data_IF_210660358994
#
_entry.id   IF_210660358994
#
_cell.length_a   1.000
_cell.length_b   1.000
_cell.length_c   1.000
_cell.angle_alpha   90.00
_cell.angle_beta   90.00
_cell.angle_gamma   90.00
#
_symmetry.space_group_name_H-M   'P 1'
#
loop_
_entity.id
_entity.type
_entity.pdbx_description
1 polymer ?
#
# COMPACT_ATOMS: atom_id res chain seq x y z
N UNK A 1 -12.92 8.24 10.62
CA UNK A 1 -13.02 7.00 10.31
C UNK A 1 -12.92 6.25 9.18
N UNK A 2 -12.06 5.95 9.05
CA UNK A 2 -11.13 4.50 7.79
C UNK A 2 -12.36 3.49 7.85
N UNK A 3 -13.74 3.79 7.41
CA UNK A 3 -14.52 2.44 6.95
C UNK A 3 -13.58 1.28 6.35
N UNK A 4 -13.47 0.59 7.29
CA UNK A 4 -12.22 -1.41 7.28
C UNK A 4 -13.49 -1.72 6.37
N UNK A 5 -12.80 -2.15 5.25
CA UNK A 5 -13.70 -2.86 3.66
C UNK A 5 -13.98 -4.24 3.95
N UNK A 6 -14.17 -4.75 4.43
CA UNK A 6 -14.92 -6.07 4.58
C UNK A 6 -15.24 -6.95 3.48
N UNK A 7 -14.70 -8.14 2.96
CA UNK A 7 -15.02 -8.90 2.08
C UNK A 7 -15.23 -10.18 3.20
N UNK A 8 -16.94 -10.62 2.75
CA UNK A 8 -17.45 -11.70 3.44
C UNK A 8 -17.78 -13.34 2.52
N UNK A 9 -16.99 -12.99 1.40
CA UNK A 9 -17.21 -14.35 0.24
C UNK A 9 -16.20 -15.76 1.01
N UNK A 10 -15.49 -15.55 2.42
CA UNK A 10 -15.04 -16.50 2.49
C UNK A 10 -13.53 -17.09 2.06
N UNK A 11 -12.94 -18.12 2.13
CA UNK A 11 -11.23 -18.08 1.36
C UNK A 11 -11.00 -18.17 0.22
N UNK A 12 -10.73 -18.42 -0.38
CA UNK A 12 -10.63 -18.58 -2.71
C UNK A 12 -9.66 -20.00 -2.18
N UNK A 13 -10.10 -20.62 -2.95
CA UNK A 13 -9.26 -22.55 -3.31
C UNK A 13 -8.87 -21.74 -4.42
N UNK A 14 -7.31 -22.47 -4.53
CA UNK A 14 -6.95 -22.85 -6.10
C UNK A 14 -6.16 -24.16 -5.85
N UNK A 15 -6.70 -25.62 -6.57
CA UNK A 15 -6.16 -26.81 -6.11
C UNK A 15 -5.88 -26.90 -4.83
N UNK A 16 -4.83 -27.59 -3.85
CA UNK A 16 -4.80 -27.37 -2.35
C UNK A 16 -4.57 -26.41 -1.81
N UNK A 17 -4.18 -25.13 -2.39
CA UNK A 17 -3.98 -23.56 -2.05
C UNK A 17 -5.20 -23.10 -1.54
N UNK A 18 -4.78 -22.08 -0.18
CA UNK A 18 -5.81 -21.66 0.27
C UNK A 18 -5.23 -20.28 0.84
N UNK A 19 -5.92 -18.94 0.31
CA UNK A 19 -5.53 -18.02 0.72
C UNK A 19 -7.13 -17.53 1.61
N UNK A 20 -6.57 -17.47 2.95
CA UNK A 20 -8.24 -16.54 4.36
C UNK A 20 -8.50 -15.44 3.70
N UNK A 21 -9.99 -15.64 4.09
CA UNK A 21 -10.60 -14.16 4.16
C UNK A 21 -10.09 -12.68 4.46
N UNK A 22 -9.37 -13.12 6.08
CA UNK A 22 -8.54 -12.12 6.70
C UNK A 22 -7.31 -11.64 5.80
N UNK A 23 -6.39 -12.62 5.13
CA UNK A 23 -5.38 -12.38 4.08
C UNK A 23 -6.44 -11.53 2.59
N UNK A 24 -7.19 -11.77 2.28
CA UNK A 24 -8.19 -11.29 0.80
C UNK A 24 -8.61 -9.60 1.52
N UNK A 25 -9.00 -9.93 2.81
CA UNK A 25 -9.32 -8.05 3.41
C UNK A 25 -8.10 -7.47 3.53
N UNK A 26 -7.02 -8.07 3.88
CA UNK A 26 -6.06 -6.99 3.80
C UNK A 26 -5.01 -6.39 2.41
N UNK A 27 -5.26 -7.56 1.70
CA UNK A 27 -5.13 -7.13 -0.21
C UNK A 27 -6.06 -6.07 -0.53
N UNK A 28 -7.75 -6.19 -0.24
CA UNK A 28 -8.43 -5.37 -0.75
C UNK A 28 -7.99 -4.06 -0.40
N UNK A 29 -7.97 -3.74 1.17
CA UNK A 29 -7.61 -2.34 1.90
C UNK A 29 -5.89 -1.90 0.88
N UNK A 30 -5.23 -2.77 1.01
CA UNK A 30 -3.99 -2.42 0.55
C UNK A 30 -3.69 -2.16 -0.94
N UNK A 31 -4.62 -2.14 -1.44
CA UNK A 31 -4.84 -1.83 -3.34
C UNK A 31 -5.39 -0.78 -3.56
N UNK A 32 -6.39 -0.43 -2.86
CA UNK A 32 -7.48 0.77 -2.95
C UNK A 32 -6.45 2.29 -3.37
N UNK A 33 -6.02 2.63 -2.71
CA UNK A 33 -4.87 3.62 -2.57
C UNK A 33 -4.14 3.99 -4.02
N UNK A 34 -4.14 2.50 -4.62
CA UNK A 34 -3.49 2.63 -5.96
C UNK A 34 -4.23 2.23 -7.11
N UNK A 35 -5.71 2.45 -6.72
CA UNK A 35 -6.62 1.97 -8.27
C UNK A 35 -6.15 0.53 -8.80
N UNK A 36 -5.35 -0.52 -8.08
CA UNK A 36 -5.52 -1.60 -8.81
C UNK A 36 -6.53 -2.79 -8.51
N UNK A 37 -6.26 -3.75 -8.92
CA UNK A 37 -7.59 -4.69 -9.11
C UNK A 37 -7.31 -5.94 -7.83
N UNK A 38 -8.09 -6.08 -6.81
CA UNK A 38 -6.94 -6.69 -6.27
C UNK A 38 -7.06 -8.41 -6.52
N UNK A 39 -8.17 -8.88 -7.32
CA UNK A 39 -8.14 -10.10 -8.02
C UNK A 39 -6.75 -10.68 -8.89
N UNK A 40 -6.63 -9.16 -9.65
CA UNK A 40 -5.10 -9.60 -10.12
C UNK A 40 -3.68 -9.74 -9.50
N UNK A 41 -4.06 -9.18 -8.49
CA UNK A 41 -2.54 -8.95 -7.50
C UNK A 41 -3.09 -10.44 -6.88
N UNK A 42 -3.90 -11.10 -6.40
CA UNK A 42 -4.02 -12.65 -5.82
C UNK A 42 -3.38 -13.27 -6.63
N UNK A 43 -3.93 -12.84 -8.23
CA UNK A 43 -3.39 -14.15 -9.09
C UNK A 43 -1.80 -13.80 -9.18
N UNK A 44 -1.68 -12.48 -9.40
CA UNK A 44 0.40 -12.95 -8.94
C UNK A 44 0.82 -13.11 -8.24
N UNK A 45 0.21 -12.72 -7.14
CA UNK A 45 0.87 -13.38 -5.32
C UNK A 45 0.84 -15.39 -5.23
N UNK A 46 -0.46 -16.14 -5.91
CA UNK A 46 -0.54 -17.09 -6.54
C UNK A 46 0.93 -18.01 -7.33
N UNK A 47 0.94 -17.06 -8.15
CA UNK A 47 2.20 -17.69 -9.40
C UNK A 47 3.46 -17.55 -8.56
N UNK A 48 3.44 -16.37 -7.88
CA UNK A 48 5.58 -16.32 -6.95
C UNK A 48 5.26 -16.67 -5.94
N UNK A 49 4.19 -17.56 -5.11
CA UNK A 49 4.10 -18.55 -3.93
C UNK A 49 3.31 -19.31 -3.52
N UNK A 50 2.35 -19.42 -3.95
CA UNK A 50 1.18 -19.87 -3.80
C UNK A 50 0.13 -19.55 -2.65
N UNK A 51 0.55 -18.29 -2.56
CA UNK A 51 0.34 -17.46 -1.55
C UNK A 51 0.68 -17.74 -0.55
N UNK A 52 2.08 -18.17 -0.37
CA UNK A 52 3.31 -18.24 0.54
C UNK A 52 2.80 -19.37 1.69
N UNK A 53 2.66 -20.29 0.88
CA UNK A 53 2.07 -21.83 1.08
C UNK A 53 3.57 -22.51 1.85
N UNK A 54 3.75 -23.11 2.74
CA UNK A 54 5.16 -23.27 3.33
C UNK A 54 5.26 -24.40 2.50
N UNK A 55 5.19 -25.40 1.64
CA UNK A 55 5.40 -26.80 1.11
C UNK A 55 5.97 -26.02 -0.34
N UNK A 56 5.65 -24.52 -0.72
CA UNK A 56 5.95 -24.42 -1.91
C UNK A 56 6.82 -22.97 -1.88
N UNK A 57 6.87 -22.19 -1.01
CA UNK A 57 7.41 -21.09 -0.44
C UNK A 57 7.99 -20.75 0.43
N UNK A 58 9.42 -20.93 0.55
CA UNK A 58 10.50 -20.73 2.24
C UNK A 58 10.16 -19.09 2.24
N UNK A 59 10.58 -18.42 1.40
CA UNK A 59 10.77 -17.11 1.30
C UNK A 59 8.85 -16.49 1.80
N UNK A 60 8.29 -16.75 1.25
CA UNK A 60 6.87 -16.67 1.52
C UNK A 60 6.17 -17.05 2.90
N UNK A 61 6.70 -17.86 3.36
CA UNK A 61 6.31 -19.05 4.36
C UNK A 61 7.09 -18.24 6.25
N UNK A 62 8.52 -18.22 5.66
CA UNK A 62 9.25 -17.46 7.07
C UNK A 62 9.51 -16.25 6.82
N UNK A 63 9.17 -15.45 5.55
CA UNK A 63 10.06 -13.82 5.41
C UNK A 63 8.31 -13.40 5.39
N UNK A 64 7.44 -13.67 5.26
CA UNK A 64 5.96 -13.04 5.00
C UNK A 64 6.20 -12.22 3.29
N UNK A 65 6.89 -12.69 2.62
CA UNK A 65 6.99 -12.06 1.14
C UNK A 65 6.70 -13.10 0.40
N UNK A 66 5.61 -12.90 -0.13
CA UNK A 66 5.01 -14.37 -1.16
C UNK A 66 5.22 -13.50 -2.65
N UNK A 67 5.81 -12.30 -2.73
CA UNK A 67 6.38 -12.18 -4.11
C UNK A 67 8.09 -11.98 -4.47
N UNK A 68 8.70 -12.58 -3.77
CA UNK A 68 10.36 -12.39 -3.04
C UNK A 68 10.92 -10.88 -3.12
N UNK A 69 10.68 -9.64 -2.36
CA UNK A 69 11.11 -8.57 -2.85
C UNK A 69 12.48 -8.65 -2.26
N UNK A 70 13.45 -8.56 -2.90
CA UNK A 70 14.51 -8.37 -2.10
C UNK A 70 15.70 -7.15 -2.02
N UNK A 71 16.64 -7.09 -1.25
CA UNK A 71 16.96 -5.84 -0.53
C UNK A 71 18.00 -5.22 -1.97
N UNK A 72 18.31 -4.19 -1.84
CA UNK A 72 17.98 -3.28 -1.10
C UNK A 72 16.42 -2.92 -1.49
N UNK A 73 15.52 -2.77 -0.43
CA UNK A 73 14.34 -1.78 -0.74
C UNK A 73 13.78 -0.91 0.28
N UNK A 74 12.94 0.17 -0.06
CA UNK A 74 12.92 1.10 0.68
C UNK A 74 11.16 1.38 0.07
N UNK A 75 10.86 2.07 1.59
CA UNK A 75 9.27 2.59 1.35
C UNK A 75 9.08 3.99 1.80
N UNK A 76 8.61 5.06 1.15
CA UNK A 76 7.68 6.09 2.07
C UNK A 76 7.47 5.99 3.30
N UNK A 77 7.61 6.75 4.11
CA UNK A 77 7.24 6.76 5.38
C UNK A 77 5.66 6.66 6.15
N UNK A 78 5.10 6.70 5.01
CA UNK A 78 3.92 6.58 5.27
C UNK A 78 3.07 5.89 4.78
N UNK A 79 4.01 4.70 4.10
CA UNK A 79 3.80 3.35 3.70
C UNK A 79 2.70 2.60 4.96
N UNK A 80 3.97 3.14 6.26
CA UNK A 80 3.82 2.91 7.90
C UNK A 80 3.76 1.52 7.65
N UNK A 81 4.90 0.84 7.26
CA UNK A 81 5.09 -0.75 7.38
C UNK A 81 6.64 -1.17 8.15
N UNK A 82 6.38 -2.42 9.04
CA UNK A 82 7.69 -2.86 9.75
C UNK A 82 8.38 -3.71 8.72
N UNK A 83 9.88 -3.69 8.34
CA UNK A 83 10.93 -4.69 7.47
C UNK A 83 11.89 -4.53 8.13
N UNK A 84 12.65 -6.24 8.28
CA UNK A 84 14.22 -5.92 8.34
C UNK A 84 14.84 -6.79 7.14
N UNK A 85 16.34 -7.35 7.08
CA UNK A 85 16.56 -7.83 6.73
C UNK A 85 15.80 -9.73 6.79
N UNK A 86 15.61 -10.49 5.48
CA UNK A 86 15.00 -11.86 5.91
C UNK A 86 16.21 -12.96 5.02
N UNK A 87 15.44 -13.83 4.35
CA UNK A 87 16.55 -15.18 4.35
C UNK A 87 17.27 -14.62 3.05
N UNK A 88 18.13 -15.25 2.93
CA UNK A 88 19.85 -15.00 1.80
C UNK A 88 18.99 -15.53 0.62
N UNK A 89 19.10 -14.73 -0.46
CA UNK A 89 19.03 -15.59 -2.00
C UNK A 89 19.35 -16.15 -2.32
N UNK A 90 19.33 -17.33 -3.50
CA UNK A 90 20.25 -18.18 -3.96
C UNK A 90 21.26 -17.44 -4.27
N UNK A 91 22.87 -18.15 -3.84
CA UNK A 91 23.95 -17.58 -3.92
C UNK A 91 24.35 -17.71 -5.16
N UNK A 92 23.78 -18.00 -5.82
CA UNK A 92 24.40 -17.22 -7.78
C UNK A 92 23.26 -15.97 -7.88
N UNK A 93 22.38 -15.55 -7.19
CA UNK A 93 22.31 -14.19 -7.53
C UNK A 93 22.73 -13.03 -5.98
N UNK A 94 22.90 -13.78 -5.25
CA UNK A 94 23.07 -12.71 -4.06
C UNK A 94 22.53 -11.88 -3.34
N UNK A 95 22.72 -11.60 -1.90
CA UNK A 95 21.34 -10.51 -1.46
C UNK A 95 21.03 -11.23 -0.36
N UNK A 96 20.17 -11.09 -0.21
CA UNK A 96 18.69 -11.06 0.89
C UNK A 96 17.29 -10.58 0.81
N UNK A 97 16.47 -11.49 0.89
CA UNK A 97 14.57 -10.71 0.55
C UNK A 97 14.77 -10.25 2.12
N UNK A 98 13.54 -9.54 1.53
CA UNK A 98 12.39 -8.52 3.06
C UNK A 98 12.04 -9.54 3.86
N UNK A 99 12.36 -9.11 5.07
CA UNK A 99 11.43 -9.68 6.34
C UNK A 99 10.34 -8.98 6.09
N UNK A 100 9.34 -9.34 6.09
CA UNK A 100 8.51 -8.41 6.55
C UNK A 100 7.44 -8.86 8.10
N UNK A 101 6.79 -8.22 9.01
CA UNK A 101 6.62 -8.26 10.21
C UNK A 101 5.69 -8.90 10.40
N UNK A 102 4.03 -8.43 9.25
CA UNK A 102 3.52 -9.02 9.21
C UNK A 102 2.79 -9.04 7.53
N UNK A 103 2.11 -9.81 7.59
CA UNK A 103 1.49 -10.67 6.04
C UNK A 103 0.36 -8.44 5.62
N UNK A 104 0.13 -7.51 6.65
CA UNK A 104 -0.19 -6.97 6.09
C UNK A 104 0.48 -5.57 5.57
N UNK A 105 1.98 -5.37 6.58
CA UNK A 105 3.23 -4.98 5.78
C UNK A 105 3.74 -4.96 4.32
N UNK A 106 3.55 -6.26 4.32
CA UNK A 106 3.99 -7.23 2.88
C UNK A 106 2.82 -6.66 1.87
N UNK A 107 1.85 -6.39 2.18
CA UNK A 107 0.34 -6.38 1.05
C UNK A 107 0.88 -5.13 0.68
N UNK A 108 0.57 -4.11 1.72
CA UNK A 108 1.24 -2.46 1.26
C UNK A 108 2.51 -2.60 0.95
N UNK A 109 3.17 -3.57 0.55
CA UNK A 109 4.79 -2.72 0.09
C UNK A 109 4.35 -3.49 -1.11
N UNK A 110 3.70 -4.76 -1.57
CA UNK A 110 3.93 -5.00 -3.11
C UNK A 110 3.34 -4.51 -3.65
N UNK A 111 1.75 -3.89 -2.54
CA UNK A 111 1.04 -2.85 -3.41
C UNK A 111 1.51 -1.46 -3.72
N UNK A 112 2.37 -1.11 -3.26
CA UNK A 112 3.28 0.14 -3.28
C UNK A 112 4.46 -0.04 -4.87
N UNK A 113 5.09 -1.42 -4.34
CA UNK A 113 5.93 -2.22 -5.82
C UNK A 113 5.35 -1.69 -7.16
N UNK A 114 4.18 -2.41 -6.79
CA UNK A 114 3.95 -2.38 -8.36
C UNK A 114 2.65 -0.89 -8.60
N UNK A 115 2.52 0.13 -8.14
CA UNK A 115 2.11 1.30 -8.22
C UNK A 115 2.44 2.41 -9.04
N UNK A 116 2.55 2.94 -9.48
CA UNK A 116 2.92 4.39 -9.78
C UNK A 116 3.85 4.95 -8.96
N UNK A 117 2.76 5.13 -7.78
CA UNK A 117 3.86 5.68 -6.67
C UNK A 117 5.69 5.57 -6.65
N UNK A 118 5.52 4.03 -6.69
CA UNK A 118 6.70 3.57 -6.90
C UNK A 118 7.48 3.65 -8.39
N UNK A 119 7.03 3.92 -9.27
CA UNK A 119 7.37 4.41 -10.44
C UNK A 119 8.12 3.36 -11.36
N UNK A 120 8.58 1.91 -10.68
CA UNK A 120 8.73 1.33 -11.66
C UNK A 120 7.96 0.52 -13.19
N UNK A 121 6.27 0.09 -12.64
CA UNK A 121 5.29 -0.24 -12.75
C UNK A 121 4.20 0.18 -13.67
N UNK A 122 3.55 -0.36 -14.56
CA UNK A 122 2.07 0.82 -15.25
C UNK A 122 0.97 -0.39 -15.14
N UNK A 123 0.32 -0.56 -13.91
CA UNK A 123 -0.95 -1.26 -14.02
C UNK A 123 -1.89 -0.85 -13.00
N UNK A 124 -1.86 0.41 -12.40
CA UNK A 124 -2.61 1.35 -12.16
C UNK A 124 -3.88 1.37 -12.79
N UNK A 125 -5.07 1.01 -12.84
CA UNK A 125 -6.76 1.36 -13.86
C UNK A 125 -6.69 0.59 -14.53
N UNK A 126 -5.59 -0.64 -14.73
CA UNK A 126 -5.85 -1.65 -15.41
C UNK A 126 -7.54 -2.42 -15.53
N UNK A 127 -7.86 -2.33 -16.65
CA UNK A 127 -9.24 -2.89 -17.19
C UNK A 127 -9.49 -4.84 -17.31
N UNK A 128 -8.26 -5.06 -17.49
CA UNK A 128 -7.91 -6.14 -17.87
C UNK A 128 -6.90 -7.32 -17.31
N UNK A 129 -6.70 -8.61 -17.20
CA UNK A 129 -5.74 -8.96 -16.59
C UNK A 129 -4.61 -9.03 -17.41
N UNK A 130 -4.88 -9.05 -19.11
CA UNK A 130 -4.23 -8.70 -20.24
C UNK A 130 -3.20 -7.16 -19.91
N UNK A 131 -4.05 -6.27 -19.57
CA UNK A 131 -3.67 -5.03 -19.50
C UNK A 131 -2.72 -4.70 -18.39
N UNK A 132 -3.25 -5.32 -17.45
CA UNK A 132 -2.38 -5.52 -16.13
C UNK A 132 -1.22 -6.14 -16.16
N UNK A 133 -1.00 -7.18 -16.71
CA UNK A 133 0.01 -8.50 -17.33
C UNK A 133 0.92 -7.40 -17.72
N UNK A 134 0.34 -6.96 -19.00
CA UNK A 134 1.63 -5.98 -19.68
C UNK A 134 2.09 -5.34 -19.54
N UNK A 135 1.33 -4.26 -17.97
CA UNK A 135 2.02 -3.30 -17.53
C UNK A 135 2.82 -3.36 -16.66
N UNK A 136 3.00 -4.81 -16.37
CA UNK A 136 4.16 -5.34 -15.37
C UNK A 136 5.32 -5.15 -16.51
N UNK A 137 5.63 -5.16 -17.38
CA UNK A 137 6.55 -5.16 -18.52
C UNK A 137 6.74 -4.02 -19.19
N UNK A 138 8.03 -4.01 -19.94
CA UNK A 138 8.84 -2.26 -20.84
C UNK A 138 7.26 -2.66 -22.07
N UNK A 139 7.05 -3.49 -22.70
CA UNK A 139 6.28 -3.26 -23.27
C UNK A 139 4.67 -2.83 -22.74
N UNK A 140 4.86 -2.72 -21.74
CA UNK A 140 3.11 -1.77 -21.64
C UNK A 140 3.88 -1.06 -20.65
N UNK A 141 4.76 -0.35 -20.73
CA UNK A 141 5.11 1.30 -20.49
C UNK A 141 5.96 0.71 -18.39
N UNK A 142 6.09 -0.18 -18.87
CA UNK A 142 6.79 -0.46 -17.51
C UNK A 142 8.71 -0.04 -17.39
N UNK A 143 9.25 0.35 -16.32
CA UNK A 143 10.47 1.06 -16.32
C UNK A 143 11.52 -0.50 -16.60
N UNK A 144 10.77 -1.16 -15.91
CA UNK A 144 11.66 -2.73 -16.17
C UNK A 144 10.70 -3.95 -16.51
N UNK A 145 11.04 -4.72 -16.47
CA UNK A 145 10.06 -5.89 -16.66
C UNK A 145 10.45 -6.57 -15.43
N UNK A 146 9.29 -6.88 -14.70
CA UNK A 146 8.92 -7.82 -13.54
C UNK A 146 9.29 -9.04 -13.70
N UNK A 147 9.64 -9.91 -14.73
CA UNK A 147 10.44 -11.38 -14.51
C UNK A 147 11.00 -11.32 -15.63
N UNK A 148 12.41 -11.95 -15.28
CA UNK A 148 13.30 -12.31 -16.48
C UNK A 148 12.83 -13.41 -18.14
N UNK A 149 11.44 -13.80 -17.88
CA UNK A 149 10.88 -14.63 -19.08
C UNK A 149 9.98 -14.05 -19.61
N UNK A 150 9.69 -12.36 -19.55
CA UNK A 150 8.92 -11.18 -20.03
C UNK A 150 7.86 -11.32 -20.15
N UNK A 151 7.31 -10.62 -20.59
CA UNK A 151 5.90 -10.55 -21.20
C UNK A 151 5.24 -11.68 -21.35
N UNK A 152 5.02 -12.17 -22.71
CA UNK A 152 4.63 -13.28 -23.62
C UNK A 152 4.19 -14.57 -22.30
N UNK A 153 5.63 -14.88 -21.98
CA UNK A 153 5.06 -16.16 -21.00
C UNK A 153 5.30 -15.64 -19.61
N UNK A 154 4.98 -14.80 -19.23
CA UNK A 154 4.41 -14.46 -17.89
C UNK A 154 2.97 -14.14 -18.10
N UNK A 155 2.07 -14.03 -19.29
CA UNK A 155 0.71 -13.87 -19.55
C UNK A 155 0.40 -15.13 -19.66
N UNK A 156 1.35 -16.37 -20.20
CA UNK A 156 0.68 -17.57 -20.56
C UNK A 156 0.82 -18.23 -18.87
N UNK A 157 1.19 -17.94 -17.65
CA UNK A 157 1.09 -18.18 -16.84
C UNK A 157 -0.20 -17.46 -15.78
N UNK A 158 -0.13 -15.94 -16.30
CA UNK A 158 -1.41 -15.31 -15.63
C UNK A 158 -2.57 -15.48 -15.92
N UNK A 159 -2.83 -15.76 -17.43
CA UNK A 159 -4.53 -15.92 -17.64
C UNK A 159 -5.07 -17.02 -17.29
N UNK A 160 -4.29 -18.48 -17.63
CA UNK A 160 -4.83 -19.65 -16.75
C UNK A 160 -5.19 -19.78 -15.26
N UNK A 161 -4.08 -19.26 -14.96
CA UNK A 161 -4.26 -19.24 -13.23
C UNK A 161 -5.31 -18.64 -13.32
N UNK A 162 -5.47 -17.10 -13.15
CA UNK A 162 -6.56 -16.41 -13.00
C UNK A 162 -7.96 -17.35 -13.26
N UNK A 163 -7.88 -17.61 -14.82
CA UNK A 163 -9.20 -18.71 -14.65
C UNK A 163 -9.67 -19.81 -13.83
N UNK A 164 -8.41 -20.80 -13.84
CA UNK A 164 -8.69 -21.86 -12.43
C UNK A 164 -8.97 -21.18 -11.19
N UNK A 165 -8.42 -20.11 -10.86
CA UNK A 165 -8.98 -19.50 -9.44
C UNK A 165 -10.17 -19.16 -9.35
N UNK A 166 -10.77 -18.34 -10.53
CA UNK A 166 -12.25 -17.55 -11.03
C UNK A 166 -12.67 -18.86 -10.99
N UNK A 167 -12.78 -20.46 -11.52
CA UNK A 167 -13.45 -21.25 -11.87
C UNK A 167 -13.60 -21.90 -10.61
N UNK A 168 -13.00 -22.17 -9.92
CA UNK A 168 -12.66 -22.74 -8.46
C UNK A 168 -13.23 -21.77 -7.07
N UNK A 169 -13.81 -20.75 -7.40
CA UNK A 169 -14.20 -19.83 -6.69
C UNK A 169 -15.42 -18.50 -7.13
N UNK A 170 -16.64 -19.16 -7.92
CA UNK A 170 -17.10 -18.78 -8.37
C UNK A 170 -18.03 -17.12 -7.96
N UNK A 171 -17.94 -16.36 -8.54
CA UNK A 171 -18.37 -14.92 -8.13
C UNK A 171 -17.65 -14.22 -7.29
N UNK A 172 -16.57 -15.20 -6.71
CA UNK A 172 -15.96 -14.06 -5.48
C UNK A 172 -15.06 -13.03 -6.23
N UNK A 173 -13.90 -13.11 -7.28
CA UNK A 173 -13.09 -12.41 -7.55
C UNK A 173 -14.02 -10.96 -8.42
N UNK A 174 -15.28 -11.18 -8.84
CA UNK A 174 -16.76 -10.06 -9.07
C UNK A 174 -16.85 -9.78 -7.72
N UNK A 175 -17.03 -9.97 -6.86
CA UNK A 175 -17.27 -9.58 -5.44
C UNK A 175 -16.19 -8.72 -4.77
N UNK A 176 -14.37 -9.10 -4.95
CA UNK A 176 -13.33 -8.81 -4.65
C UNK A 176 -13.27 -7.55 -5.21
N UNK A 177 -13.25 -7.35 -6.12
CA UNK A 177 -13.02 -6.48 -7.45
C UNK A 177 -14.04 -5.35 -7.16
N UNK A 178 -15.50 -5.48 -7.52
CA UNK A 178 -16.44 -4.89 -7.00
C UNK A 178 -16.55 -3.90 -5.56
N UNK A 179 -15.93 -4.62 -4.61
CA UNK A 179 -15.67 -3.73 -3.58
C UNK A 179 -14.74 -2.55 -3.48
N UNK A 180 -13.46 -3.10 -4.02
CA UNK A 180 -12.57 -2.19 -4.53
C UNK A 180 -13.00 -1.06 -5.57
N UNK A 181 -13.75 -1.48 -6.27
CA UNK A 181 -14.21 -0.29 -7.40
C UNK A 181 -15.31 0.97 -6.63
N UNK A 182 -15.84 0.34 -5.62
CA UNK A 182 -17.14 0.94 -4.98
C UNK A 182 -16.71 1.36 -3.50
N UNK A 183 -15.61 1.48 -3.47
CA UNK A 183 -15.13 1.85 -2.38
C UNK A 183 -14.43 3.28 -2.47
N UNK A 184 -14.64 4.58 -1.87
CA UNK A 184 -13.81 5.58 -2.04
C UNK A 184 -12.33 5.54 -2.84
N UNK A 185 -11.86 5.45 -3.68
CA UNK A 185 -10.19 5.77 -3.85
C UNK A 185 -10.28 6.44 -2.53
N UNK A 186 -8.94 5.63 -2.07
CA UNK A 186 -8.42 6.56 -0.71
C UNK A 186 -7.55 7.80 -1.12
N UNK A 187 -7.63 8.96 -1.81
CA UNK A 187 -7.16 9.74 -2.87
C UNK A 187 -6.32 10.67 -1.67
N UNK A 188 -5.21 10.17 -2.05
CA UNK A 188 -4.16 11.17 -0.66
C UNK A 188 -4.14 12.08 -1.67
N UNK A 189 -4.58 12.67 -3.03
CA UNK A 189 -5.17 14.54 -3.39
C UNK A 189 -6.16 14.36 -2.39
N UNK A 190 -7.18 14.36 -2.45
CA UNK A 190 -8.15 14.54 -1.71
C UNK A 190 -8.15 15.11 -0.21
N UNK A 191 -7.30 14.09 0.36
CA UNK A 191 -6.77 14.36 1.83
C UNK A 191 -5.98 15.82 1.30
N UNK A 192 -4.89 15.94 0.61
CA UNK A 192 -3.99 16.46 0.18
C UNK A 192 -4.78 18.41 0.26
N UNK A 193 -6.50 17.94 -0.66
CA UNK A 193 -7.17 19.55 -0.69
C UNK A 193 -7.66 19.57 0.55
N UNK A 194 -7.90 18.68 1.28
CA UNK A 194 -8.76 19.05 2.70
C UNK A 194 -7.92 19.20 3.71
N UNK A 195 -6.72 18.35 3.74
CA UNK A 195 -5.48 18.91 4.88
C UNK A 195 -4.47 19.51 4.21
N UNK A 196 -4.93 20.66 3.57
CA UNK A 196 -4.06 22.01 3.73
C UNK A 196 -3.37 22.43 5.40
N UNK A 197 -2.64 21.30 5.79
CA UNK A 197 -1.97 21.75 7.26
C UNK A 197 -1.97 22.96 7.43
N UNK A 198 -3.15 23.58 8.33
CA UNK A 198 -2.76 24.78 8.87
C UNK A 198 -2.60 24.84 10.17
N UNK A 199 -0.82 25.20 10.09
CA UNK A 199 -0.58 25.64 11.52
C UNK A 199 -1.08 26.49 12.01
N UNK A 200 -1.94 26.82 13.12
CA UNK A 200 -2.41 28.23 13.95
C UNK A 200 -2.02 28.39 14.85
N UNK A 201 -1.19 29.84 15.54
CA UNK A 201 -0.37 29.89 16.75
C UNK A 201 -1.72 30.96 17.83
N UNK A 202 -1.49 30.35 18.65
CA UNK A 202 -2.15 31.56 19.82
C UNK A 202 -1.17 32.25 20.39
N UNK A 203 -1.37 34.15 21.09
CA UNK A 203 -0.68 34.93 21.15
C UNK A 203 0.36 34.60 22.30
N UNK A 204 0.16 33.69 22.58
CA UNK A 204 0.60 32.67 24.25
C UNK A 204 2.08 31.67 24.20
N UNK A 205 2.44 31.66 22.63
CA UNK A 205 3.38 30.57 22.40
C UNK A 205 2.71 28.69 22.58
N UNK A 206 1.90 28.81 22.04
CA UNK A 206 1.38 27.28 21.84
C UNK A 206 0.90 27.66 20.76
N UNK A 207 1.50 26.04 20.30
CA UNK A 207 1.47 26.06 18.83
C UNK A 207 0.44 24.80 18.68
N UNK A 208 -0.53 24.46 17.64
CA UNK A 208 -1.98 23.57 17.50
C UNK A 208 -1.36 22.75 16.34
N UNK A 209 -1.23 21.69 16.09
CA UNK A 209 -1.67 20.39 14.81
C UNK A 209 -3.16 20.09 14.99
N UNK A 210 -3.79 20.55 13.92
CA UNK A 210 -5.10 20.52 13.68
C UNK A 210 -5.24 19.49 12.39
N UNK A 211 -5.40 18.22 12.50
CA UNK A 211 -5.71 17.11 11.71
C UNK A 211 -7.12 16.99 12.02
N UNK A 212 -7.68 17.34 10.97
CA UNK A 212 -9.49 17.55 11.08
C UNK A 212 -10.06 18.12 12.64
N UNK A 213 -10.78 17.08 13.29
CA UNK A 213 -10.67 17.55 14.19
C UNK A 213 -10.21 16.84 15.84
N UNK A 214 -9.26 16.74 15.07
CA UNK A 214 -8.35 16.58 16.33
C UNK A 214 -7.14 17.87 16.52
N UNK A 215 -7.10 18.34 17.70
CA UNK A 215 -5.85 19.17 18.17
C UNK A 215 -4.79 18.48 19.07
N UNK A 216 -3.57 18.95 18.38
CA UNK A 216 -2.54 18.16 19.37
C UNK A 216 -1.59 19.46 19.83
N UNK A 217 -1.51 19.26 21.08
CA UNK A 217 -0.87 20.29 21.89
C UNK A 217 0.51 20.23 22.17
N UNK A 218 1.54 21.50 22.04
CA UNK A 218 3.11 21.61 22.22
C UNK A 218 3.47 22.85 22.69
N UNK A 219 4.09 22.32 24.35
CA UNK A 219 4.27 23.21 25.00
C UNK A 219 5.71 23.28 25.63
N UNK A 220 6.19 22.50 24.52
CA UNK A 220 7.97 22.07 24.53
C UNK A 220 8.58 23.23 23.66
N UNK A 221 9.37 24.07 23.86
CA UNK A 221 10.36 25.26 23.30
C UNK A 221 11.24 25.10 22.38
N UNK A 222 11.58 23.63 22.84
CA UNK A 222 12.81 22.94 21.43
C UNK A 222 12.09 22.04 20.58
N UNK A 223 10.54 21.49 20.89
CA UNK A 223 9.93 20.73 19.59
C UNK A 223 9.49 22.14 18.71
N UNK A 224 9.26 22.89 19.26
CA UNK A 224 9.06 24.51 18.23
C UNK A 224 10.04 24.45 17.73
N UNK A 225 10.74 24.56 17.94
CA UNK A 225 11.90 24.97 16.91
C UNK A 225 12.36 24.03 15.62
N UNK A 226 12.30 22.67 16.10
CA UNK A 226 12.41 21.72 15.22
C UNK A 226 11.15 21.71 14.30
N UNK A 227 10.19 21.82 14.68
CA UNK A 227 8.99 22.17 13.94
C UNK A 227 9.26 23.43 12.75
N UNK A 228 9.66 24.68 13.07
CA UNK A 228 10.04 25.59 12.29
C UNK A 228 10.85 25.26 11.31
N UNK A 229 12.20 24.36 12.07
CA UNK A 229 12.78 24.18 10.94
C UNK A 229 12.42 23.38 10.12
N UNK A 230 11.51 22.38 10.13
CA UNK A 230 10.70 21.36 9.41
C UNK A 230 9.77 21.87 8.63
N UNK A 231 9.12 22.44 8.97
CA UNK A 231 8.37 23.57 8.11
C UNK A 231 8.96 24.53 7.33
N UNK A 232 9.90 25.43 7.37
CA UNK A 232 10.82 25.59 6.25
C UNK A 232 11.46 24.44 5.12
N UNK A 233 12.12 23.80 6.00
CA UNK A 233 12.68 22.70 5.01
C UNK A 233 11.68 22.02 4.08
N UNK A 234 10.05 21.89 4.57
CA UNK A 234 9.33 21.37 3.53
C UNK A 234 9.09 22.74 2.55
N UNK A 235 8.23 23.48 2.54
CA UNK A 235 7.11 24.78 2.25
C UNK A 235 8.56 25.68 1.47
N UNK A 236 9.89 25.80 2.11
CA UNK A 236 10.45 27.01 1.60
C UNK A 236 10.62 28.27 2.09
N UNK A 237 9.71 28.39 2.61
CA UNK A 237 8.99 29.76 3.80
C UNK A 237 9.24 29.56 4.88
N UNK A 238 9.34 30.88 5.64
CA UNK A 238 9.24 30.76 7.23
C UNK A 238 7.84 30.66 7.73
N UNK A 239 7.80 30.02 9.03
CA UNK A 239 6.02 29.84 9.11
C UNK A 239 5.53 31.30 10.11
N UNK A 240 4.87 31.46 9.40
CA UNK A 240 4.12 33.17 9.42
C UNK A 240 3.35 32.80 11.41
N UNK A 241 3.61 33.53 12.30
CA UNK A 241 2.54 33.52 13.09
C UNK A 241 1.09 33.90 12.48
N UNK A 242 0.46 33.87 13.03
CA UNK A 242 -1.24 33.73 12.67
C UNK A 242 -1.48 34.67 13.72
N UNK A 243 -2.38 35.87 13.75
CA UNK A 243 -2.84 36.72 15.00
C UNK A 243 -4.24 35.48 15.74
N UNK A 244 -4.40 36.40 16.86
CA UNK A 244 -5.14 35.44 18.28
C UNK A 244 -6.48 35.52 17.59
N UNK A 245 -6.62 33.83 17.87
CA UNK A 245 -8.07 33.21 17.86
C UNK A 245 -8.62 33.62 19.07
N UNK A 246 -10.38 33.57 18.41
CA UNK A 246 -10.96 34.55 19.53
C UNK A 246 -11.78 33.02 20.22
N UNK A 247 -11.80 33.54 21.47
CA UNK A 247 -12.69 32.65 23.05
C UNK A 247 -13.85 31.51 22.50
N UNK A 248 -14.47 31.87 21.66
CA UNK A 248 -15.52 30.96 21.08
C UNK A 248 -15.06 30.06 20.33
N UNK A 249 -13.69 30.10 19.71
CA UNK A 249 -13.62 29.01 18.98
C UNK A 249 -12.85 27.91 19.84
N UNK A 250 -12.54 28.42 21.05
CA UNK A 250 -11.65 27.67 21.87
C UNK A 250 -12.53 26.44 22.29
N UNK A 251 -13.97 26.70 22.72
CA UNK A 251 -14.67 25.58 23.27
C UNK A 251 -15.18 24.17 22.02
N UNK A 252 -15.23 24.44 20.86
CA UNK A 252 -15.41 23.81 19.60
C UNK A 252 -14.29 22.41 19.87
N UNK A 253 -12.96 22.91 20.69
CA UNK A 253 -12.05 21.39 20.07
C UNK A 253 -11.93 20.93 21.22
N UNK A 254 -12.91 21.09 22.22
CA UNK A 254 -12.67 20.56 23.98
C UNK A 254 -14.21 19.09 23.85
N UNK A 255 -14.60 18.86 23.03
CA UNK A 255 -15.72 17.91 22.79
C UNK A 255 -14.96 16.86 21.66
#
# INVERSE_FOLDING_TARGET
MNKTINYSGGELRNVEYVISQDNLNLIINAVQKYNLKPSFLITQMFIESHWGDKKTSYVGSVDNNWSGISEPFSTPIDLDINMSRGTARPDNEGGYYIHFATLNDFFKAFSFVVSKRNGLYNVEGAASLEAYCKGLFRVGGARADYAASGYDNYLELMLPTYNAIKKQNPGKFELIDSIADNSPILDDNKILEEEQDMFTFDCNGTVFLKQGDRAKWFNDSKKLAKLREEYKRVYGKDLMNIGTVDAKQRDEFTR
#
